data_IF_920141331100
#
_entry.id   IF_920141331100
#
_cell.length_a   1.000
_cell.length_b   1.000
_cell.length_c   1.000
_cell.angle_alpha   90.00
_cell.angle_beta   90.00
_cell.angle_gamma   90.00
#
_symmetry.space_group_name_H-M   'P 1'
#
loop_
_entity.id
_entity.type
_entity.pdbx_description
1 polymer ?
#
# COMPACT_ATOMS: atom_id res chain seq x y z
N UNK A 1 -14.55 1.05 10.81
CA UNK A 1 -13.96 2.51 10.24
C UNK A 1 -14.74 3.59 9.70
N UNK A 2 -14.59 4.49 10.27
CA UNK A 2 -16.28 5.38 9.65
C UNK A 2 -15.41 5.83 8.05
N UNK A 3 -14.27 6.11 8.08
CA UNK A 3 -13.60 6.32 7.04
C UNK A 3 -14.16 5.50 5.86
N UNK A 4 -14.37 4.53 5.83
CA UNK A 4 -14.59 3.12 5.16
C UNK A 4 -15.67 2.90 4.71
N UNK A 5 -16.64 3.22 5.94
CA UNK A 5 -17.78 3.38 5.56
C UNK A 5 -18.80 4.86 5.00
N UNK A 6 -17.90 5.52 5.06
CA UNK A 6 -18.42 6.60 4.06
C UNK A 6 -18.03 7.12 2.95
N UNK A 7 -16.52 6.06 3.03
CA UNK A 7 -15.93 5.70 1.12
C UNK A 7 -17.46 5.03 0.63
N UNK A 8 -17.37 4.20 1.31
CA UNK A 8 -18.37 2.93 0.50
C UNK A 8 -19.75 3.73 0.46
N UNK A 9 -20.20 4.83 1.13
CA UNK A 9 -21.50 4.93 1.32
C UNK A 9 -21.55 6.28 -0.08
N UNK A 10 -20.25 6.90 0.17
CA UNK A 10 -20.07 8.25 -1.16
C UNK A 10 -20.09 7.58 -2.29
N UNK A 11 -19.73 6.51 -2.52
CA UNK A 11 -18.81 5.39 -3.83
C UNK A 11 -19.41 4.31 -4.47
N UNK A 12 -20.52 3.23 -3.28
CA UNK A 12 -21.31 2.03 -4.01
C UNK A 12 -22.09 2.41 -4.94
N UNK A 13 -22.64 3.46 -5.50
CA UNK A 13 -23.45 3.78 -6.55
C UNK A 13 -22.65 4.56 -8.14
N UNK A 14 -21.33 4.62 -7.30
CA UNK A 14 -20.38 4.48 -9.11
C UNK A 14 -19.33 3.48 -9.07
N UNK A 15 -19.24 2.94 -8.17
CA UNK A 15 -18.44 1.42 -8.16
C UNK A 15 -19.69 0.69 -9.21
N UNK A 16 -18.91 -0.12 -10.25
CA UNK A 16 -19.07 -0.98 -11.19
C UNK A 16 -18.92 -2.74 -10.62
N UNK A 17 -17.92 -2.75 -9.58
CA UNK A 17 -17.99 -3.37 -8.65
C UNK A 17 -16.27 -4.25 -8.96
N UNK A 18 -15.94 -3.66 -10.01
CA UNK A 18 -14.55 -4.04 -10.70
C UNK A 18 -13.25 -3.83 -9.67
N UNK A 19 -12.30 -4.37 -9.27
CA UNK A 19 -11.10 -4.13 -8.09
C UNK A 19 -10.23 -2.95 -8.79
N UNK A 20 -10.50 -2.78 -9.83
CA UNK A 20 -9.70 -1.90 -10.79
C UNK A 20 -10.17 -0.39 -10.20
N UNK A 21 -11.60 -0.96 -10.06
CA UNK A 21 -12.27 0.39 -9.82
C UNK A 21 -12.23 1.21 -8.27
N UNK A 22 -12.01 0.24 -7.67
CA UNK A 22 -11.53 0.42 -6.15
C UNK A 22 -10.31 1.05 -5.36
N UNK A 23 -9.16 0.50 -6.22
CA UNK A 23 -8.08 1.18 -6.23
C UNK A 23 -7.70 2.72 -6.78
N UNK A 24 -8.57 2.82 -8.08
CA UNK A 24 -8.29 3.92 -8.78
C UNK A 24 -8.97 5.26 -7.98
N UNK A 25 -10.18 4.45 -7.20
CA UNK A 25 -11.12 5.87 -6.55
C UNK A 25 -10.21 6.03 -5.13
N UNK A 26 -9.87 4.76 -4.44
CA UNK A 26 -8.93 5.08 -3.13
C UNK A 26 -7.47 6.29 -3.50
N UNK A 27 -6.60 5.67 -4.50
CA UNK A 27 -5.96 6.86 -5.05
C UNK A 27 -6.57 8.07 -5.45
N UNK A 28 -7.46 8.68 -6.20
CA UNK A 28 -7.75 9.46 -6.16
C UNK A 28 -8.25 10.77 -4.99
N UNK A 29 -9.04 9.65 -4.13
CA UNK A 29 -9.73 10.47 -3.10
C UNK A 29 -8.15 10.67 -1.89
N UNK A 30 -7.26 9.55 -1.94
CA UNK A 30 -6.16 10.34 -1.38
C UNK A 30 -5.23 11.54 -1.94
N UNK A 31 -5.33 11.90 -3.22
CA UNK A 31 -4.56 12.73 -3.74
C UNK A 31 -5.00 13.76 -3.63
N UNK A 32 -6.42 13.89 -3.21
CA UNK A 32 -7.22 15.07 -2.92
C UNK A 32 -7.04 15.66 -0.90
N UNK A 33 -6.04 14.84 -1.05
CA UNK A 33 -6.41 15.40 1.06
C UNK A 33 -4.66 16.21 0.84
N UNK A 34 -4.66 17.05 1.87
CA UNK A 34 -3.59 17.53 2.30
C UNK A 34 -2.88 16.57 3.57
N UNK A 35 -2.01 16.94 4.24
CA UNK A 35 -1.36 16.59 5.44
C UNK A 35 -2.27 16.36 6.43
N UNK A 36 -2.52 17.75 6.76
CA UNK A 36 -3.67 17.61 7.62
C UNK A 36 -4.55 16.97 7.75
N UNK A 37 -4.83 16.64 6.86
CA UNK A 37 -6.35 15.75 6.33
C UNK A 37 -6.05 14.19 6.82
N UNK A 38 -5.00 14.11 6.13
CA UNK A 38 -4.04 12.73 6.44
C UNK A 38 -4.19 12.77 7.78
N UNK A 39 -3.55 13.13 8.78
CA UNK A 39 -3.63 13.71 10.31
C UNK A 39 -4.79 13.40 11.07
N UNK A 40 -6.06 14.41 10.68
CA UNK A 40 -7.27 14.14 11.33
C UNK A 40 -7.54 12.80 10.78
N UNK A 41 -7.78 11.84 10.34
CA UNK A 41 -7.91 10.87 9.42
C UNK A 41 -7.72 9.61 10.80
N UNK A 42 -6.02 9.98 10.81
CA UNK A 42 -5.04 8.95 12.19
C UNK A 42 -5.99 9.05 13.06
N UNK A 43 -6.22 10.31 13.60
CA UNK A 43 -6.34 10.99 14.92
C UNK A 43 -7.84 10.19 15.37
N UNK A 44 -8.77 10.11 13.97
CA UNK A 44 -10.15 9.75 14.52
C UNK A 44 -10.34 7.73 14.57
N UNK A 45 -8.86 7.57 14.20
CA UNK A 45 -8.89 5.96 14.17
C UNK A 45 -8.85 5.36 15.48
N UNK A 46 -9.94 4.16 15.77
CA UNK A 46 -9.92 3.45 16.73
C UNK A 46 -8.29 2.62 17.64
N UNK A 47 -7.36 2.26 18.26
CA UNK A 47 -6.62 1.66 18.25
C UNK A 47 -6.29 0.37 17.82
N UNK A 48 -7.50 -0.32 17.77
CA UNK A 48 -7.27 -1.67 16.60
C UNK A 48 -7.01 -1.12 15.05
N UNK A 49 -7.41 -0.04 14.04
CA UNK A 49 -7.67 0.39 13.28
C UNK A 49 -6.43 1.24 13.12
N UNK A 50 -6.05 1.68 13.82
CA UNK A 50 -4.45 2.11 13.97
C UNK A 50 -3.33 1.13 14.21
N UNK A 51 -3.52 -0.08 14.85
CA UNK A 51 -2.75 -1.57 14.85
C UNK A 51 -2.80 -1.84 13.55
N UNK A 52 -3.83 -1.92 12.99
CA UNK A 52 -4.16 -2.81 11.51
C UNK A 52 -3.76 -1.76 10.30
N UNK A 53 -3.56 -0.90 10.24
CA UNK A 53 -2.85 0.73 9.21
C UNK A 53 -1.47 0.15 9.62
N UNK A 54 -0.84 0.48 10.52
CA UNK A 54 0.48 0.36 10.88
C UNK A 54 0.94 -0.93 10.14
N UNK A 55 0.04 -2.03 10.86
CA UNK A 55 0.70 -3.62 10.25
C UNK A 55 0.98 -3.78 8.92
N UNK A 56 0.09 -3.88 8.44
CA UNK A 56 -0.25 -3.29 6.88
C UNK A 56 1.29 -2.57 6.17
N UNK A 57 1.20 -1.29 6.99
CA UNK A 57 2.53 -0.82 6.14
C UNK A 57 3.93 -1.14 6.69
N UNK A 58 4.13 -2.31 7.71
CA UNK A 58 5.10 -2.62 8.19
C UNK A 58 5.86 -4.01 7.40
N UNK A 59 4.19 -4.82 7.22
CA UNK A 59 4.53 -6.25 6.39
C UNK A 59 4.53 -5.99 5.07
N UNK A 60 4.10 -4.61 4.43
CA UNK A 60 4.45 -4.72 2.58
C UNK A 60 5.54 -3.56 2.61
N UNK A 61 6.96 -3.12 3.86
CA UNK A 61 7.25 -2.13 3.54
C UNK A 61 8.71 -3.25 3.73
N UNK A 62 8.27 -4.54 4.88
CA UNK A 62 9.48 -5.46 5.44
C UNK A 62 9.28 -6.34 3.80
N UNK A 63 8.25 -6.98 3.39
CA UNK A 63 7.93 -7.52 1.72
C UNK A 63 9.21 -6.80 1.21
N UNK A 64 8.77 -5.78 0.61
CA UNK A 64 9.38 -4.92 -0.10
C UNK A 64 11.15 -4.89 -0.36
N UNK A 65 11.55 -4.85 1.33
CA UNK A 65 13.05 -4.62 1.74
C UNK A 65 13.49 -6.28 1.74
N UNK A 66 12.68 -7.10 1.55
CA UNK A 66 13.46 -8.60 1.33
C UNK A 66 13.64 -8.84 0.13
N UNK A 67 12.16 -8.64 -0.85
CA UNK A 67 12.55 -8.44 -2.00
C UNK A 67 13.96 -8.00 -2.87
N UNK A 68 14.41 -6.85 -2.89
CA UNK A 68 15.09 -6.05 -2.87
C UNK A 68 16.68 -6.53 -2.58
N UNK A 69 16.69 -7.38 -1.26
CA UNK A 69 18.02 -7.66 -0.59
C UNK A 69 18.19 -9.18 -1.60
N UNK A 70 16.85 -10.08 -1.75
CA UNK A 70 16.76 -11.09 -2.69
C UNK A 70 17.49 -10.72 -4.38
N UNK A 71 17.02 -9.45 -4.94
CA UNK A 71 17.17 -9.18 -6.71
C UNK A 71 19.05 -8.57 -6.25
N UNK A 72 19.17 -8.28 -5.27
CA UNK A 72 20.58 -7.64 -5.25
C UNK A 72 21.75 -9.09 -5.01
N UNK A 73 21.52 -10.74 -4.59
CA UNK A 73 22.09 -11.46 -3.86
C UNK A 73 21.97 -12.17 -5.60
N UNK A 74 20.83 -12.06 -6.31
CA UNK A 74 20.79 -12.79 -7.39
C UNK A 74 21.76 -12.08 -8.46
N UNK A 75 21.81 -10.86 -8.64
CA UNK A 75 23.18 -10.20 -9.81
C UNK A 75 24.23 -10.63 -9.02
N UNK A 76 24.73 -10.51 -7.69
CA UNK A 76 26.16 -11.14 -7.10
C UNK A 76 26.64 -12.36 -7.61
N UNK A 77 25.39 -13.21 -7.96
CA UNK A 77 26.10 -14.39 -8.41
C UNK A 77 26.39 -15.24 -9.98
N UNK A 78 26.14 -14.02 -10.97
CA UNK A 78 26.21 -14.53 -12.26
C UNK A 78 27.43 -13.88 -12.64
N UNK A 79 28.33 -13.87 -12.15
CA UNK A 79 30.27 -13.82 -12.64
C UNK A 79 30.74 -15.20 -12.82
N UNK A 80 30.11 -15.98 -12.91
CA UNK A 80 31.26 -16.94 -13.76
C UNK A 80 32.17 -16.75 -14.85
N UNK A 81 33.54 -16.42 -14.70
CA UNK A 81 34.43 -16.22 -16.10
C UNK A 81 34.26 -17.45 -16.48
N UNK A 82 33.61 -17.55 -17.97
CA UNK A 82 33.37 -18.64 -18.72
C UNK A 82 34.98 -18.65 -19.25
N UNK A 83 36.03 -19.49 -19.01
CA UNK A 83 37.63 -19.28 -19.67
C UNK A 83 36.88 -20.06 -21.10
N UNK A 84 36.98 -19.60 -21.97
CA UNK A 84 37.33 -19.71 -23.28
C UNK A 84 38.55 -19.86 -23.47
N UNK A 85 39.02 -21.44 -23.78
CA UNK A 85 40.13 -21.75 -24.08
C UNK A 85 40.28 -22.41 -25.62
#
# INVERSE_FOLDING_TARGET
MKLVDELYEMYRNKLTGDEEDIDMLAFAFLEEMSYEDLLALIHDMDKQELYDLMGLYLIESLKGKFAQEQYVQQRGNTYYPRNIH
#
